data_IF_005236799598
#
_entry.id   IF_005236799598
#
_cell.length_a   1.000
_cell.length_b   1.000
_cell.length_c   1.000
_cell.angle_alpha   90.00
_cell.angle_beta   90.00
_cell.angle_gamma   90.00
#
_symmetry.space_group_name_H-M   'P 1'
#
loop_
_entity.id
_entity.type
_entity.pdbx_description
1 polymer ?
#
# COMPACT_ATOMS: atom_id res chain seq x y z
N UNK A 1 -42.38 -22.68 -18.78
CA UNK A 1 -42.28 -22.93 -17.35
C UNK A 1 -40.55 -23.33 -17.19
N UNK A 2 -40.16 -24.84 -17.47
CA UNK A 2 -38.65 -25.43 -17.11
C UNK A 2 -37.36 -24.68 -17.82
N UNK A 3 -37.89 -23.60 -19.25
CA UNK A 3 -36.72 -23.27 -19.96
C UNK A 3 -35.85 -21.94 -19.13
N UNK A 4 -36.74 -21.11 -18.35
CA UNK A 4 -36.10 -20.31 -17.64
C UNK A 4 -35.57 -20.39 -16.73
N UNK A 5 -35.71 -21.62 -16.01
CA UNK A 5 -35.45 -22.14 -14.75
C UNK A 5 -34.21 -22.94 -15.01
N UNK A 6 -33.67 -23.89 -16.06
CA UNK A 6 -32.48 -24.01 -16.15
C UNK A 6 -31.89 -22.94 -16.69
N UNK A 7 -32.20 -22.33 -16.99
CA UNK A 7 -31.13 -21.03 -17.86
C UNK A 7 -30.57 -20.45 -16.42
N UNK A 8 -31.89 -19.75 -15.61
CA UNK A 8 -31.24 -18.90 -14.81
C UNK A 8 -30.56 -19.56 -13.78
N UNK A 9 -30.70 -21.15 -13.88
CA UNK A 9 -29.47 -21.94 -12.53
C UNK A 9 -28.14 -22.15 -12.98
N UNK A 10 -28.04 -22.14 -14.38
CA UNK A 10 -26.54 -22.07 -15.45
C UNK A 10 -26.05 -20.70 -14.86
N UNK A 11 -27.07 -19.53 -15.49
CA UNK A 11 -26.41 -18.49 -14.91
C UNK A 11 -25.99 -17.60 -13.30
N UNK A 12 -26.78 -18.89 -12.26
CA UNK A 12 -26.33 -18.14 -10.86
C UNK A 12 -24.62 -19.12 -11.10
N UNK A 13 -25.26 -20.31 -11.53
CA UNK A 13 -23.59 -21.29 -11.22
C UNK A 13 -22.41 -20.42 -11.70
N UNK A 14 -22.35 -20.24 -13.16
CA UNK A 14 -21.23 -18.98 -13.48
C UNK A 14 -20.67 -18.06 -12.85
N UNK A 15 -21.94 -17.14 -12.59
CA UNK A 15 -21.81 -16.26 -11.39
C UNK A 15 -20.98 -16.81 -9.94
N UNK A 16 -21.22 -17.88 -9.60
CA UNK A 16 -20.62 -18.51 -8.17
C UNK A 16 -19.38 -18.87 -8.25
N UNK A 17 -18.95 -19.79 -9.45
CA UNK A 17 -17.52 -19.94 -9.64
C UNK A 17 -16.73 -18.79 -10.15
N UNK A 18 -17.23 -17.84 -10.74
CA UNK A 18 -16.56 -15.99 -11.12
C UNK A 18 -16.03 -15.74 -10.04
N UNK A 19 -17.13 -15.44 -8.94
CA UNK A 19 -17.27 -15.17 -7.33
C UNK A 19 -15.99 -15.79 -6.48
N UNK A 20 -16.00 -17.09 -6.48
CA UNK A 20 -15.15 -18.43 -5.95
C UNK A 20 -13.72 -17.89 -6.64
N UNK A 21 -13.62 -17.54 -8.35
CA UNK A 21 -12.35 -17.98 -8.69
C UNK A 21 -11.71 -16.52 -8.32
N UNK A 22 -12.49 -15.17 -8.65
CA UNK A 22 -12.11 -13.80 -7.78
C UNK A 22 -11.87 -14.01 -6.49
N UNK A 23 -12.55 -14.72 -5.34
CA UNK A 23 -12.26 -14.43 -3.89
C UNK A 23 -10.59 -15.80 -4.26
N UNK A 24 -10.45 -16.93 -4.85
CA UNK A 24 -9.25 -18.05 -4.60
C UNK A 24 -8.16 -16.37 -5.11
N UNK A 25 -8.30 -15.82 -6.17
CA UNK A 25 -6.77 -15.24 -6.71
C UNK A 25 -6.64 -13.82 -5.46
N UNK A 26 -7.44 -13.54 -4.99
CA UNK A 26 -7.45 -12.52 -4.04
C UNK A 26 -6.52 -13.05 -2.57
N UNK A 27 -6.71 -13.84 -2.53
CA UNK A 27 -6.38 -15.05 -1.36
C UNK A 27 -4.84 -15.20 -1.73
N UNK A 28 -4.38 -15.51 -2.85
CA UNK A 28 -2.94 -15.47 -3.11
C UNK A 28 -1.99 -14.96 -3.48
N UNK A 29 -2.90 -13.14 -3.84
CA UNK A 29 -2.14 -12.07 -4.14
C UNK A 29 -1.81 -11.25 -3.02
N UNK A 30 -0.67 -10.95 -2.79
CA UNK A 30 -0.78 -10.03 -1.31
C UNK A 30 0.87 -9.63 -1.61
N UNK A 31 0.99 -8.70 -0.48
CA UNK A 31 2.26 -7.99 -0.05
C UNK A 31 2.29 -8.59 1.52
N UNK A 32 3.37 -9.17 1.45
CA UNK A 32 4.75 -9.34 2.39
C UNK A 32 5.55 -8.74 3.00
N UNK A 33 5.64 -8.17 4.37
CA UNK A 33 7.15 -7.20 4.75
C UNK A 33 7.27 -7.87 5.96
N UNK A 34 8.33 -7.83 5.92
CA UNK A 34 9.53 -8.16 7.39
C UNK A 34 10.68 -7.47 7.68
N UNK A 35 11.49 -8.34 8.31
CA UNK A 35 12.94 -7.06 8.24
C UNK A 35 13.77 -7.29 7.53
N UNK A 36 14.47 -6.28 7.10
CA UNK A 36 15.69 -5.66 6.04
C UNK A 36 16.40 -6.71 5.75
N UNK A 37 16.71 -7.61 5.10
CA UNK A 37 17.69 -8.41 4.36
C UNK A 37 19.31 -7.52 4.69
N UNK A 38 19.15 -6.55 4.26
CA UNK A 38 20.73 -5.58 4.21
C UNK A 38 20.92 -5.98 3.11
N UNK A 39 20.27 -5.36 1.98
CA UNK A 39 20.22 -5.55 0.32
C UNK A 39 20.47 -3.48 0.42
N UNK A 40 21.91 -3.49 -0.18
CA UNK A 40 21.90 -1.90 -0.49
C UNK A 40 20.51 -1.61 -1.27
N UNK A 41 20.58 -0.06 -0.70
CA UNK A 41 19.55 0.70 -1.08
C UNK A 41 19.64 1.62 -2.34
N UNK A 42 20.01 1.18 -3.34
CA UNK A 42 20.36 1.90 -4.69
C UNK A 42 20.04 2.68 -5.49
N UNK A 43 18.64 2.17 -4.91
CA UNK A 43 17.08 3.31 -6.15
C UNK A 43 16.46 4.35 -4.84
N UNK A 44 16.02 5.20 -5.35
CA UNK A 44 15.45 6.67 -4.15
C UNK A 44 14.30 6.86 -5.37
N UNK A 45 13.07 7.04 -4.59
CA UNK A 45 12.08 8.39 -4.87
C UNK A 45 11.25 8.39 -4.85
N UNK A 46 11.10 9.88 -4.66
CA UNK A 46 10.21 11.07 -3.99
C UNK A 46 9.01 11.00 -4.53
N UNK A 47 7.78 10.94 -3.08
CA UNK A 47 6.56 11.21 -3.40
C UNK A 47 5.76 12.07 -2.28
N UNK A 48 4.74 12.76 -3.21
CA UNK A 48 4.20 13.30 -2.40
C UNK A 48 2.62 12.33 -1.87
N UNK A 49 2.50 12.48 -0.67
CA UNK A 49 1.55 11.62 -0.39
C UNK A 49 0.38 12.35 0.47
N UNK A 50 -1.39 11.76 0.51
CA UNK A 50 -2.15 12.43 0.90
C UNK A 50 -2.76 11.25 1.82
N UNK A 51 -2.57 11.82 3.20
CA UNK A 51 -3.43 10.47 3.94
C UNK A 51 -5.01 10.82 4.09
N UNK A 52 -5.97 10.31 3.88
CA UNK A 52 -7.28 11.22 4.63
C UNK A 52 -7.43 10.14 5.95
N UNK A 53 -7.59 10.96 6.99
CA UNK A 53 -7.98 10.97 8.44
C UNK A 53 -8.68 9.36 8.57
N UNK A 54 -8.39 9.24 9.60
CA UNK A 54 -9.05 8.28 10.15
C UNK A 54 -9.65 7.03 8.92
N UNK A 55 -8.66 6.74 8.05
CA UNK A 55 -9.14 5.84 6.53
C UNK A 55 -7.57 4.67 7.18
N UNK A 56 -8.22 3.38 6.76
CA UNK A 56 -6.63 2.32 6.54
C UNK A 56 -6.17 2.36 4.75
N UNK A 57 -5.30 2.57 4.77
CA UNK A 57 -4.69 3.49 3.52
C UNK A 57 -3.80 2.31 3.03
N UNK A 58 -3.16 1.85 1.89
CA UNK A 58 -2.26 1.38 1.77
C UNK A 58 -1.43 1.91 0.29
N UNK A 59 0.13 2.23 0.72
CA UNK A 59 0.58 2.76 0.05
C UNK A 59 1.93 2.00 -0.77
N UNK A 60 2.27 1.53 -1.40
CA UNK A 60 2.63 0.40 -2.44
C UNK A 60 2.65 -0.65 -1.81
N UNK A 61 1.96 -0.80 -0.94
CA UNK A 61 0.74 -2.32 -0.28
C UNK A 61 1.48 -2.22 1.03
N UNK A 62 1.92 -1.11 1.98
CA UNK A 62 2.51 -0.30 2.50
C UNK A 62 1.48 -0.30 3.55
N UNK A 63 0.62 -0.86 4.28
CA UNK A 63 -0.49 -0.56 5.29
C UNK A 63 0.27 0.71 6.35
N UNK A 64 -0.47 2.10 5.46
CA UNK A 64 0.02 3.42 6.43
C UNK A 64 -1.88 4.14 7.10
N UNK A 65 -1.82 4.87 8.41
CA UNK A 65 -2.42 5.52 8.56
C UNK A 65 -2.13 6.70 8.88
N UNK A 66 -2.80 7.99 9.17
CA UNK A 66 -2.46 9.07 10.10
C UNK A 66 -4.02 9.59 10.84
N UNK A 67 -2.65 9.95 11.83
CA UNK A 67 -4.13 10.53 12.84
C UNK A 67 -3.94 11.49 13.46
N UNK A 68 -4.37 12.64 12.97
CA UNK A 68 -3.95 14.00 13.29
C UNK A 68 -4.50 14.96 14.66
N UNK A 69 -3.58 15.53 15.23
CA UNK A 69 -3.83 15.56 16.74
C UNK A 69 -3.23 17.20 17.00
N UNK A 70 -3.68 18.02 17.49
CA UNK A 70 -3.45 19.64 17.39
C UNK A 70 -1.64 20.21 17.13
N UNK A 71 -2.17 19.60 16.15
CA UNK A 71 -0.69 20.62 15.34
C UNK A 71 0.76 19.95 14.73
N UNK A 72 0.16 18.16 15.71
CA UNK A 72 0.88 16.86 15.50
C UNK A 72 0.22 16.10 14.87
N UNK A 73 1.08 14.88 13.76
CA UNK A 73 0.27 13.62 13.82
C UNK A 73 1.17 12.46 13.67
N UNK A 74 0.21 11.18 14.22
CA UNK A 74 1.13 10.02 14.66
C UNK A 74 0.56 9.18 12.79
N UNK A 75 1.70 8.96 12.41
CA UNK A 75 2.19 8.39 11.27
C UNK A 75 2.18 6.82 11.79
N UNK A 76 1.38 6.15 11.41
CA UNK A 76 1.93 4.63 10.98
C UNK A 76 2.32 3.89 9.96
N UNK A 77 2.98 3.42 9.83
CA UNK A 77 3.64 2.38 8.56
C UNK A 77 3.92 0.85 9.05
N UNK A 78 3.46 0.08 8.77
CA UNK A 78 3.61 -1.34 8.91
C UNK A 78 3.73 -1.63 10.37
N UNK A 79 2.66 -1.39 11.14
CA UNK A 79 2.59 -1.02 12.52
C UNK A 79 3.79 -0.36 13.67
N UNK A 80 4.55 -0.08 12.79
CA UNK A 80 5.49 1.21 13.31
C UNK A 80 5.17 2.84 13.48
N UNK A 81 4.84 3.43 14.97
CA UNK A 81 4.32 4.25 14.76
C UNK A 81 5.21 5.88 15.47
N UNK A 82 5.17 6.50 14.70
CA UNK A 82 5.49 7.90 14.64
C UNK A 82 4.69 8.82 14.75
N UNK A 83 5.50 9.67 15.78
CA UNK A 83 4.62 11.01 15.65
C UNK A 83 5.79 12.44 14.95
N UNK A 84 5.24 12.85 14.08
CA UNK A 84 5.26 13.98 14.02
C UNK A 84 5.33 15.31 13.70
N UNK A 85 5.98 16.57 14.57
CA UNK A 85 5.71 18.09 14.08
C UNK A 85 5.61 18.51 12.54
N UNK A 86 4.96 19.55 12.40
CA UNK A 86 5.15 20.17 11.00
C UNK A 86 6.44 20.44 10.49
N UNK A 87 6.62 19.96 9.37
CA UNK A 87 8.52 19.79 8.69
C UNK A 87 9.19 19.15 9.63
N UNK A 88 8.83 18.22 10.56
CA UNK A 88 9.61 17.00 11.03
C UNK A 88 9.58 16.09 10.28
N UNK A 89 10.94 15.20 9.95
CA UNK A 89 10.86 14.26 9.41
C UNK A 89 11.25 13.08 10.41
N UNK A 90 11.05 12.08 9.94
CA UNK A 90 11.32 10.52 10.98
C UNK A 90 11.90 9.59 9.68
N UNK A 91 12.65 8.83 9.89
CA UNK A 91 13.35 7.34 9.47
C UNK A 91 12.66 6.22 9.75
N UNK A 92 12.21 5.27 9.09
CA UNK A 92 11.48 4.39 9.44
C UNK A 92 12.24 2.93 9.42
N UNK A 93 12.54 2.02 9.81
CA UNK A 93 13.75 1.30 9.81
C UNK A 93 13.17 0.43 8.50
N UNK A 94 14.57 0.13 8.28
CA UNK A 94 14.90 -0.84 6.84
C UNK A 94 13.58 -2.36 6.78
N UNK A 95 13.09 -2.34 5.44
CA UNK A 95 12.28 -3.86 5.74
C UNK A 95 12.20 -4.31 4.23
N UNK A 96 12.17 -5.76 4.25
CA UNK A 96 11.72 -6.42 3.24
C UNK A 96 10.32 -6.61 2.82
N UNK A 97 10.10 -6.26 1.42
CA UNK A 97 9.00 -6.62 0.88
C UNK A 97 8.77 -7.39 -0.46
N UNK A 98 7.89 -8.20 -0.15
CA UNK A 98 7.53 -9.05 -1.30
C UNK A 98 6.64 -9.58 -2.21
N UNK A 99 5.93 -9.03 -3.07
CA UNK A 99 4.84 -8.96 -4.11
C UNK A 99 4.40 -9.96 -4.62
N UNK A 100 3.05 -11.08 -4.24
CA UNK A 100 3.27 -12.11 -4.83
C UNK A 100 2.12 -11.70 -5.75
N UNK A 101 1.98 -12.65 -6.95
CA UNK A 101 0.42 -12.87 -8.02
C UNK A 101 0.64 -14.63 -7.77
N UNK A 102 -0.73 -15.03 -7.38
CA UNK A 102 -1.25 -16.38 -7.49
C UNK A 102 0.09 -17.39 -6.51
N UNK A 103 0.56 -16.77 -5.50
CA UNK A 103 1.51 -17.29 -4.78
C UNK A 103 3.14 -17.45 -5.61
N UNK A 104 3.12 -16.56 -6.41
CA UNK A 104 4.56 -16.54 -7.48
C UNK A 104 5.18 -15.49 -6.42
N UNK A 105 6.03 -15.21 -6.37
CA UNK A 105 7.31 -14.06 -6.15
C UNK A 105 7.33 -13.08 -7.38
N UNK A 106 6.51 -12.29 -7.70
CA UNK A 106 6.87 -11.54 -9.06
C UNK A 106 7.76 -10.24 -8.63
N UNK A 107 7.88 -9.71 -7.53
CA UNK A 107 9.00 -8.68 -7.12
C UNK A 107 9.54 -8.53 -5.70
N UNK A 108 10.83 -8.21 -5.51
CA UNK A 108 11.14 -8.52 -4.23
C UNK A 108 11.87 -7.41 -3.91
N UNK A 109 12.22 -6.70 -2.64
CA UNK A 109 13.00 -5.05 -2.34
C UNK A 109 13.06 -5.39 -0.97
N UNK A 110 14.76 -4.88 -0.62
CA UNK A 110 14.51 -4.49 0.82
C UNK A 110 13.89 -2.70 0.37
N UNK A 111 13.30 -1.84 1.24
CA UNK A 111 13.25 -0.67 1.12
C UNK A 111 13.32 0.09 2.69
N UNK A 112 13.20 1.41 2.51
CA UNK A 112 13.54 2.26 3.74
C UNK A 112 12.65 3.58 3.64
N UNK A 113 11.77 3.86 4.46
CA UNK A 113 10.74 5.31 4.15
C UNK A 113 11.48 6.07 5.26
N UNK A 114 11.55 7.61 4.61
CA UNK A 114 11.77 8.52 5.13
C UNK A 114 10.53 9.46 5.20
N UNK A 115 9.83 9.93 6.00
CA UNK A 115 8.61 10.58 6.18
C UNK A 115 8.55 11.75 6.65
N UNK A 116 8.24 13.28 6.05
CA UNK A 116 8.24 14.38 6.67
C UNK A 116 6.84 14.95 6.52
N UNK A 117 6.50 15.64 7.84
CA UNK A 117 5.15 15.98 7.88
C UNK A 117 4.73 17.42 7.47
N UNK A 118 3.90 18.19 6.14
CA UNK A 118 4.32 19.10 5.64
C UNK A 118 2.78 19.68 6.47
N UNK A 119 1.67 18.91 7.08
CA UNK A 119 0.38 19.53 7.33
C UNK A 119 -0.82 19.36 6.62
N UNK A 120 -2.13 19.42 7.00
CA UNK A 120 -3.28 18.96 6.79
C UNK A 120 -3.33 20.05 4.91
N UNK A 121 -3.30 19.44 3.95
CA UNK A 121 -3.48 19.99 3.01
C UNK A 121 -5.28 19.57 2.30
N UNK A 122 -6.14 20.34 1.96
CA UNK A 122 -7.52 20.06 1.71
C UNK A 122 -8.21 18.69 2.26
N UNK A 123 -7.99 18.84 3.62
CA UNK A 123 -8.86 17.61 4.75
C UNK A 123 -7.79 16.57 4.73
N UNK A 124 -6.57 16.43 4.01
CA UNK A 124 -5.68 15.48 4.11
C UNK A 124 -4.20 15.25 4.66
N UNK A 125 -3.94 14.48 5.10
CA UNK A 125 -2.16 15.06 6.13
C UNK A 125 -1.98 14.81 4.63
N UNK A 126 -0.49 15.76 4.26
CA UNK A 126 0.37 15.48 3.28
C UNK A 126 1.37 15.25 4.42
N UNK A 127 2.47 14.51 3.39
CA UNK A 127 3.78 14.11 3.60
C UNK A 127 4.57 14.00 2.20
N UNK A 128 5.51 14.24 2.67
CA UNK A 128 6.59 14.14 1.85
C UNK A 128 7.59 12.59 2.17
N UNK A 129 7.20 11.83 0.92
CA UNK A 129 8.26 10.71 1.28
C UNK A 129 9.12 10.84 0.48
N UNK A 130 10.62 10.13 1.18
CA UNK A 130 11.66 9.58 0.38
C UNK A 130 11.42 8.19 0.60
N UNK A 131 11.73 7.36 -0.35
CA UNK A 131 11.56 6.36 -0.51
C UNK A 131 13.16 5.31 -1.17
N UNK A 132 13.86 4.80 -0.15
CA UNK A 132 15.16 4.16 -0.97
C UNK A 132 14.96 2.51 -1.03
N UNK A 133 14.60 1.90 -2.14
CA UNK A 133 14.78 0.32 -2.59
C UNK A 133 16.12 0.40 -2.96
N UNK A 134 16.13 -1.69 -2.59
CA UNK A 134 17.40 -2.27 -2.87
C UNK A 134 17.18 -2.68 -4.55
N UNK A 135 16.08 -2.14 -5.22
CA UNK A 135 15.99 -2.72 -6.53
C UNK A 135 14.65 -1.87 -6.91
N UNK A 136 14.58 -1.36 -7.81
CA UNK A 136 13.71 -0.15 -8.64
C UNK A 136 12.04 -0.58 -8.79
N UNK A 137 11.62 -0.36 -8.12
CA UNK A 137 9.60 -0.15 -8.02
C UNK A 137 9.30 -0.49 -9.66
N UNK A 138 9.25 -1.65 -10.17
CA UNK A 138 8.07 -1.13 -11.53
C UNK A 138 6.65 -0.50 -11.50
N UNK A 139 6.89 0.53 -12.54
CA UNK A 139 5.92 1.88 -12.13
C UNK A 139 4.29 1.17 -12.33
N UNK A 140 4.40 -0.51 -12.56
CA UNK A 140 2.98 -1.14 -12.79
C UNK A 140 2.37 -1.61 -11.93
N UNK A 141 3.32 -1.88 -10.96
CA UNK A 141 2.70 -1.93 -9.58
C UNK A 141 2.43 -0.50 -8.19
N UNK A 142 3.24 0.37 -8.93
CA UNK A 142 2.38 1.81 -7.99
C UNK A 142 1.24 1.47 -8.13
N UNK A 143 0.51 1.71 -8.73
CA UNK A 143 -0.97 1.75 -8.77
C UNK A 143 -2.16 0.84 -8.21
N UNK A 144 -1.83 -0.03 -8.38
CA UNK A 144 -2.71 -1.58 -7.83
C UNK A 144 -1.83 -1.68 -6.44
N UNK A 145 -0.81 -1.76 -5.69
CA UNK A 145 -0.56 -1.60 -4.34
C UNK A 145 -1.13 -0.34 -3.78
N UNK A 146 -1.06 1.10 -4.19
CA UNK A 146 -1.89 1.86 -3.32
C UNK A 146 -3.20 2.16 -3.73
N UNK A 147 -3.71 1.97 -2.21
CA UNK A 147 -5.14 2.07 -2.12
C UNK A 147 -5.99 3.22 -0.91
N UNK A 148 -6.81 3.67 -0.95
CA UNK A 148 -7.32 4.57 -0.29
C UNK A 148 -6.57 5.83 -0.07
N UNK A 149 -5.67 5.73 -0.62
CA UNK A 149 -4.43 7.30 -0.56
C UNK A 149 -4.19 7.92 -2.11
N UNK A 150 -3.86 8.99 -2.17
CA UNK A 150 -3.63 9.99 -2.73
C UNK A 150 -2.20 9.72 -2.98
N UNK A 151 -1.46 10.01 -4.38
CA UNK A 151 -0.01 10.68 -4.32
C UNK A 151 0.35 11.14 -5.76
N UNK A 152 1.60 11.71 -5.29
CA UNK A 152 2.30 11.84 -6.41
C UNK A 152 4.22 12.20 -6.51
N UNK A 153 4.41 11.34 -7.93
CA UNK A 153 6.13 11.60 -8.04
C UNK A 153 6.54 12.94 -8.02
N UNK A 154 7.69 13.56 -7.44
CA UNK A 154 8.37 14.79 -7.12
C UNK A 154 9.81 14.61 -7.58
#
# INVERSE_FOLDING_TARGET
GQSHTLRNVGIIVVILIAILAGAYISLNSGVETFDGYGYPLSYQANYEVFVPDNTNCQFLGMPINALSSGGSVTLMVNNERQTLAIGQQVVFPTKHMTVKVFGIEIFNTDYQLTAEYEGVITNKDAFKFNLKTSSSIPSLLINPLSKNVEYRTI
#
